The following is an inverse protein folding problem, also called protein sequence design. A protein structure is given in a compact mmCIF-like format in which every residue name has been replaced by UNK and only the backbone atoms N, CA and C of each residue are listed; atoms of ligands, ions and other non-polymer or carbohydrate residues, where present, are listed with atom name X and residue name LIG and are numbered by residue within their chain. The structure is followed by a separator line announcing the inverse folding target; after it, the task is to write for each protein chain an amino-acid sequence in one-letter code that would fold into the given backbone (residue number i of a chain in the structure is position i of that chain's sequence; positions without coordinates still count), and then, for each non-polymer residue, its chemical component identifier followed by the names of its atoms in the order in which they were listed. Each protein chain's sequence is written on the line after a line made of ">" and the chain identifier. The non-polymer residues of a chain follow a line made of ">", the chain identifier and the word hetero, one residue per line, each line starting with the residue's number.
data_IF_590795300348
#
_entry.id   IF_590795300348
#
_cell.length_a   1.000
_cell.length_b   1.000
_cell.length_c   1.000
_cell.angle_alpha   90.00
_cell.angle_beta   90.00
_cell.angle_gamma   90.00
#
_symmetry.space_group_name_H-M   'P 1'
#
loop_
_entity.id
_entity.type
_entity.pdbx_description
1 polymer ?
#
# COMPACT_ATOMS: atom_id res chain seq x y z
N UNK A 1 -4.20 -25.43 9.66
CA UNK A 1 -3.48 -26.64 9.52
C UNK A 1 -3.62 -27.36 11.18
N UNK A 2 -2.25 -26.80 12.01
CA UNK A 2 -2.29 -27.09 13.03
C UNK A 2 -3.30 -27.52 14.30
N UNK A 3 -4.36 -26.26 13.75
CA UNK A 3 -5.93 -26.44 14.92
C UNK A 3 -6.59 -27.35 14.51
N UNK A 4 -6.48 -27.80 13.41
CA UNK A 4 -7.63 -29.11 13.70
C UNK A 4 -6.80 -30.50 13.45
N UNK A 5 -5.17 -30.52 12.62
CA UNK A 5 -4.71 -31.41 12.83
C UNK A 5 -3.89 -32.12 14.41
N UNK A 6 -3.71 -31.17 15.69
CA UNK A 6 -2.80 -31.36 16.66
C UNK A 6 -3.74 -32.47 17.07
N UNK A 7 -3.10 -32.76 18.34
CA UNK A 7 -3.54 -33.80 19.35
C UNK A 7 -4.61 -32.99 20.64
N UNK A 8 -5.58 -33.59 21.09
CA UNK A 8 -6.35 -32.89 21.94
C UNK A 8 -6.75 -33.80 22.95
N UNK A 9 -6.01 -33.00 24.36
CA UNK A 9 -5.75 -34.31 25.70
C UNK A 9 -5.06 -35.01 25.52
N UNK A 10 -4.05 -35.26 24.06
CA UNK A 10 -2.68 -36.06 23.83
C UNK A 10 -3.64 -37.30 22.95
N UNK A 11 -4.51 -36.89 22.79
CA UNK A 11 -5.29 -38.00 21.67
C UNK A 11 -5.20 -37.20 20.24
N UNK A 12 -5.59 -38.02 19.32
CA UNK A 12 -4.62 -38.02 17.66
C UNK A 12 -6.68 -37.76 17.38
N UNK A 13 -6.77 -36.37 16.26
CA UNK A 13 -7.75 -36.37 15.58
C UNK A 13 -7.93 -38.19 14.76
N UNK A 14 -6.96 -38.45 14.37
CA UNK A 14 -7.19 -39.54 13.34
C UNK A 14 -7.77 -41.19 14.40
N UNK A 15 -7.63 -40.73 15.70
CA UNK A 15 -8.41 -41.51 16.43
C UNK A 15 -9.90 -41.64 16.52
N UNK A 16 -10.56 -40.56 16.52
CA UNK A 16 -11.94 -40.68 16.36
C UNK A 16 -12.62 -40.16 14.66
N UNK A 17 -11.62 -41.17 13.62
CA UNK A 17 -11.59 -40.85 12.56
C UNK A 17 -11.80 -39.55 11.53
N UNK A 18 -11.10 -38.48 11.76
CA UNK A 18 -10.76 -37.27 11.54
C UNK A 18 -9.33 -37.43 11.07
N UNK A 19 -8.72 -37.27 9.67
CA UNK A 19 -8.03 -37.66 9.19
C UNK A 19 -7.15 -36.45 8.11
N UNK A 20 -6.19 -35.34 8.43
CA UNK A 20 -5.48 -34.61 8.00
C UNK A 20 -4.39 -35.25 6.93
N UNK A 21 -4.55 -34.86 5.68
CA UNK A 21 -3.69 -35.46 4.45
C UNK A 21 -2.86 -34.44 4.43
N UNK A 22 -1.26 -34.80 3.83
CA UNK A 22 -0.24 -33.90 3.73
C UNK A 22 -0.96 -32.71 2.77
N UNK A 23 -1.79 -32.68 1.91
CA UNK A 23 -2.11 -31.33 0.96
C UNK A 23 -2.90 -30.17 2.26
N UNK A 24 -3.11 -31.05 3.49
CA UNK A 24 -3.86 -30.36 4.53
C UNK A 24 -5.35 -30.15 4.33
N UNK A 25 -6.22 -31.58 3.32
CA UNK A 25 -7.25 -31.31 3.42
C UNK A 25 -7.75 -32.51 4.75
N UNK A 26 -9.13 -32.38 4.68
CA UNK A 26 -9.69 -33.08 5.97
C UNK A 26 -10.68 -34.05 5.57
N UNK A 27 -10.37 -35.12 5.91
CA UNK A 27 -11.46 -36.72 5.19
C UNK A 27 -11.92 -37.18 6.46
N UNK A 28 -13.43 -37.51 6.33
CA UNK A 28 -13.93 -37.87 7.41
C UNK A 28 -14.06 -39.74 7.26
N UNK A 29 -13.93 -40.27 8.45
CA UNK A 29 -13.96 -41.98 8.49
C UNK A 29 -15.05 -42.23 9.14
N UNK A 30 -16.06 -42.50 8.97
CA UNK A 30 -17.53 -42.62 9.20
C UNK A 30 -17.12 -43.92 9.87
N UNK A 31 -17.05 -45.34 9.07
CA UNK A 31 -16.73 -46.59 10.14
C UNK A 31 -15.85 -46.33 11.54
N UNK A 32 -14.41 -45.73 11.16
CA UNK A 32 -13.95 -45.56 12.82
C UNK A 32 -14.03 -44.41 13.86
N UNK A 33 -15.06 -43.31 12.90
CA UNK A 33 -16.10 -42.63 13.96
C UNK A 33 -16.96 -43.31 14.82
N UNK A 34 -17.91 -43.79 14.09
CA UNK A 34 -18.85 -44.74 14.70
C UNK A 34 -18.56 -45.85 15.98
N UNK A 35 -17.67 -46.44 15.20
CA UNK A 35 -16.56 -47.47 16.67
C UNK A 35 -15.81 -46.58 17.85
N UNK A 36 -15.30 -45.47 17.81
CA UNK A 36 -14.55 -44.63 18.65
C UNK A 36 -15.87 -43.56 19.43
N UNK A 37 -16.86 -43.31 18.88
CA UNK A 37 -18.10 -43.08 19.55
C UNK A 37 -19.22 -44.11 20.17
N UNK A 38 -19.26 -45.40 19.41
CA UNK A 38 -19.63 -46.42 20.63
C UNK A 38 -18.52 -46.51 21.78
N UNK A 39 -17.26 -46.87 21.27
CA UNK A 39 -16.29 -47.11 22.53
C UNK A 39 -16.41 -46.01 23.59
N UNK A 40 -16.45 -44.58 23.17
CA UNK A 40 -15.87 -43.96 24.64
C UNK A 40 -16.14 -42.46 23.64
N UNK A 41 -18.02 -41.71 23.91
CA UNK A 41 -18.68 -40.74 23.27
C UNK A 41 -18.29 -39.57 24.15
N UNK A 42 -17.54 -39.44 25.31
CA UNK A 42 -16.95 -38.36 26.21
C UNK A 42 -15.62 -37.70 25.48
N UNK A 43 -14.56 -39.17 24.94
CA UNK A 43 -13.25 -38.56 24.59
C UNK A 43 -13.70 -38.01 22.82
N UNK A 44 -14.95 -38.69 22.06
CA UNK A 44 -15.26 -38.25 21.03
C UNK A 44 -15.81 -36.44 21.33
N UNK A 45 -16.53 -36.34 21.76
CA UNK A 45 -17.15 -35.11 21.95
C UNK A 45 -15.94 -34.18 22.89
N UNK A 46 -15.06 -34.35 23.48
CA UNK A 46 -14.15 -33.86 23.91
C UNK A 46 -13.08 -33.28 22.40
N UNK A 47 -12.88 -34.17 21.72
CA UNK A 47 -12.43 -34.21 20.43
C UNK A 47 -12.65 -32.67 19.58
N UNK A 48 -13.82 -33.41 19.03
CA UNK A 48 -14.62 -32.01 18.54
C UNK A 48 -14.96 -30.84 18.91
N UNK A 49 -15.15 -30.59 20.71
CA UNK A 49 -15.16 -29.58 20.96
C UNK A 49 -13.93 -28.67 21.20
N UNK A 50 -12.86 -29.90 21.11
CA UNK A 50 -11.33 -28.90 21.25
C UNK A 50 -10.98 -28.65 19.58
N UNK A 51 -11.26 -29.24 18.63
CA UNK A 51 -11.01 -28.98 17.55
C UNK A 51 -11.87 -27.83 16.96
N UNK A 52 -12.85 -27.82 17.37
CA UNK A 52 -13.75 -26.36 17.34
C UNK A 52 -13.48 -25.54 18.14
N UNK A 53 -13.15 -25.10 18.74
CA UNK A 53 -12.59 -24.21 19.74
C UNK A 53 -11.34 -23.62 19.29
N UNK A 54 -10.38 -24.54 18.57
CA UNK A 54 -8.83 -23.52 17.81
C UNK A 54 -9.68 -23.51 16.81
N UNK A 55 -10.44 -23.70 16.25
CA UNK A 55 -10.90 -22.85 14.69
C UNK A 55 -11.73 -22.02 14.82
N UNK A 56 -12.11 -21.73 15.73
CA UNK A 56 -12.80 -20.44 16.31
C UNK A 56 -12.06 -19.39 16.79
N UNK A 57 -11.02 -19.74 18.04
CA UNK A 57 -9.69 -18.99 18.34
C UNK A 57 -8.86 -18.38 16.94
N UNK A 58 -8.59 -19.33 15.80
CA UNK A 58 -8.02 -18.73 14.76
C UNK A 58 -8.62 -18.19 14.11
N UNK A 59 -10.23 -18.28 14.24
CA UNK A 59 -11.13 -17.72 13.01
C UNK A 59 -11.06 -15.76 13.40
N UNK A 60 -11.55 -16.02 15.39
CA UNK A 60 -11.18 -14.61 15.98
C UNK A 60 -10.10 -13.86 15.37
N UNK A 61 -9.29 -14.80 15.61
CA UNK A 61 -7.58 -13.96 15.51
C UNK A 61 -7.57 -13.38 14.07
N UNK A 62 -7.81 -14.06 13.49
CA UNK A 62 -7.87 -13.48 11.85
C UNK A 62 -8.83 -12.09 10.99
N UNK A 63 -10.23 -12.68 11.69
CA UNK A 63 -11.16 -11.93 11.55
C UNK A 63 -11.73 -10.73 12.13
N UNK A 64 -10.71 -10.15 13.62
CA UNK A 64 -11.18 -8.98 14.58
C UNK A 64 -10.84 -7.83 13.82
N UNK A 65 -11.71 -7.44 14.31
CA UNK A 65 -11.98 -5.86 13.82
C UNK A 65 -11.25 -4.79 14.05
N UNK A 66 -10.04 -5.26 15.14
CA UNK A 66 -9.56 -4.52 15.14
C UNK A 66 -7.35 -5.10 15.50
N UNK A 67 -7.59 -5.99 15.68
CA UNK A 67 -5.91 -6.74 16.14
C UNK A 67 -6.17 -7.98 15.14
N UNK A 68 -7.30 -8.11 14.14
CA UNK A 68 -6.74 -8.92 13.47
C UNK A 68 -6.05 -8.96 12.02
N UNK A 69 -5.29 -9.86 12.12
CA UNK A 69 -4.27 -9.80 10.89
C UNK A 69 -4.94 -9.11 9.88
N UNK A 70 -6.05 -9.76 8.99
CA UNK A 70 -6.56 -9.27 7.70
C UNK A 70 -6.92 -7.47 8.38
N UNK A 71 -7.52 -7.47 8.75
CA UNK A 71 -7.79 -6.07 9.41
C UNK A 71 -6.62 -4.81 9.41
N UNK A 72 -5.50 -5.20 10.53
CA UNK A 72 -4.05 -4.76 10.23
C UNK A 72 -3.22 -4.27 8.77
N UNK A 73 -3.55 -5.47 8.15
CA UNK A 73 -3.08 -5.45 6.92
C UNK A 73 -4.12 -4.47 5.60
N UNK A 74 -5.05 -4.28 5.62
CA UNK A 74 -6.35 -3.69 5.16
C UNK A 74 -5.84 -2.39 4.78
N UNK A 75 -5.92 -1.94 6.83
CA UNK A 75 -5.63 -0.86 7.46
C UNK A 75 -4.44 -0.11 7.23
N UNK A 76 -3.28 -0.71 7.06
CA UNK A 76 -2.03 -0.67 7.01
C UNK A 76 -1.94 0.17 4.76
N UNK A 77 -2.66 -0.86 4.56
CA UNK A 77 -2.86 -0.04 3.00
C UNK A 77 -3.66 0.92 2.44
N UNK A 78 -4.80 1.16 3.70
CA UNK A 78 -5.61 2.28 3.37
C UNK A 78 -4.59 3.41 4.12
N UNK A 79 -3.73 3.47 4.62
CA UNK A 79 -2.89 4.35 5.41
C UNK A 79 -1.60 4.80 4.21
N UNK A 80 -1.40 3.88 3.60
CA UNK A 80 -0.69 4.16 1.76
C UNK A 80 -1.12 5.05 1.09
N UNK A 81 -2.50 4.45 0.87
CA UNK A 81 -3.23 5.16 -0.27
C UNK A 81 -2.99 6.43 -0.12
N UNK A 82 -3.61 6.50 1.38
CA UNK A 82 -3.82 8.15 1.83
C UNK A 82 -2.26 8.92 2.33
N UNK A 83 -0.99 8.14 2.54
CA UNK A 83 -0.03 8.89 2.44
C UNK A 83 0.58 9.50 0.67
N UNK A 84 0.18 8.45 0.48
CA UNK A 84 0.27 8.43 -1.39
C UNK A 84 -0.78 9.95 -1.91
N UNK A 85 -1.67 9.89 -1.72
CA UNK A 85 -2.69 11.22 -2.21
C UNK A 85 -1.92 12.33 -1.67
N UNK A 86 -1.50 12.27 -0.02
CA UNK A 86 -1.07 13.76 0.38
C UNK A 86 0.09 14.05 -0.61
N UNK A 87 0.81 12.62 -0.59
CA UNK A 87 2.11 13.27 -1.57
C UNK A 87 1.98 14.09 -2.84
N UNK A 88 1.03 13.27 -3.76
CA UNK A 88 0.44 14.01 -4.91
C UNK A 88 0.25 15.77 -4.83
N UNK A 89 -0.83 15.71 -3.57
CA UNK A 89 -1.14 17.24 -3.56
C UNK A 89 -0.06 18.10 -3.12
N UNK A 90 1.06 17.85 -2.59
CA UNK A 90 2.30 18.57 -2.07
C UNK A 90 2.76 18.88 -3.46
N UNK A 91 2.79 18.04 -4.20
CA UNK A 91 3.86 17.46 -5.58
C UNK A 91 3.33 18.64 -6.71
N UNK A 92 1.87 18.45 -6.22
CA UNK A 92 0.91 19.45 -7.45
C UNK A 92 1.35 20.64 -6.90
N UNK A 93 1.09 21.31 -5.76
CA UNK A 93 1.29 22.42 -5.11
C UNK A 93 2.66 22.84 -5.52
N UNK A 94 3.97 21.95 -5.41
CA UNK A 94 4.94 22.51 -5.64
C UNK A 94 5.31 22.57 -7.30
N UNK A 95 4.96 22.02 -8.25
CA UNK A 95 4.57 21.86 -9.35
C UNK A 95 4.06 23.02 -9.71
N UNK A 96 3.23 23.84 -9.24
CA UNK A 96 2.39 24.64 -9.69
C UNK A 96 3.19 26.10 -9.20
N UNK A 97 3.49 26.30 -8.10
CA UNK A 97 4.66 27.37 -7.55
C UNK A 97 6.24 27.63 -8.48
N UNK A 98 6.34 26.12 -8.82
CA UNK A 98 7.97 26.11 -10.12
C UNK A 98 7.35 26.74 -11.04
N UNK A 99 5.97 26.87 -11.96
CA UNK A 99 5.70 26.76 -13.42
C UNK A 99 5.20 28.44 -12.95
N UNK A 100 4.84 29.23 -11.93
CA UNK A 100 4.50 30.67 -11.63
C UNK A 100 5.74 31.21 -11.38
N UNK A 101 7.04 30.68 -10.88
CA UNK A 101 8.19 31.07 -11.01
C UNK A 101 9.17 31.27 -12.38
N UNK A 102 8.70 30.12 -12.84
CA UNK A 102 9.28 30.37 -14.34
C UNK A 102 8.97 30.89 -15.28
N UNK A 103 7.44 31.41 -15.21
CA UNK A 103 6.90 32.51 -16.25
C UNK A 103 6.96 33.46 -15.39
N UNK A 104 6.91 34.03 -14.42
CA UNK A 104 7.25 35.19 -13.88
C UNK A 104 8.82 35.41 -14.08
N UNK A 105 9.76 34.42 -14.57
CA UNK A 105 11.41 34.29 -14.81
C UNK A 105 11.27 34.71 -16.63
N UNK A 106 10.75 34.22 -17.31
CA UNK A 106 10.36 34.21 -18.59
C UNK A 106 9.94 35.72 -18.98
N UNK A 107 9.06 36.48 -18.19
CA UNK A 107 8.65 37.71 -18.64
C UNK A 107 9.45 38.67 -18.16
N UNK A 108 10.29 38.55 -17.26
CA UNK A 108 11.10 39.10 -16.60
C UNK A 108 12.62 39.28 -17.63
N UNK A 109 12.64 38.30 -17.91
CA UNK A 109 13.65 37.80 -19.74
C UNK A 109 13.39 38.79 -20.59
N UNK A 110 11.69 38.44 -20.88
CA UNK A 110 11.59 39.43 -22.07
C UNK A 110 11.59 40.68 -21.85
N UNK A 111 10.97 41.80 -21.13
CA UNK A 111 11.40 42.49 -21.07
C UNK A 111 13.13 43.39 -20.97
N UNK A 112 13.74 42.24 -20.02
CA UNK A 112 15.29 42.66 -20.25
C UNK A 112 15.67 42.48 -22.04
N UNK A 113 15.28 41.56 -22.45
CA UNK A 113 15.66 41.58 -23.87
C UNK A 113 15.23 42.66 -24.67
N UNK A 114 14.06 42.90 -24.22
CA UNK A 114 13.17 44.39 -25.01
C UNK A 114 14.07 45.80 -25.10
N UNK A 115 14.55 45.75 -23.37
CA UNK A 115 15.26 46.63 -22.98
C UNK A 115 16.71 46.47 -23.26
N UNK A 116 17.53 45.47 -23.62
CA UNK A 116 18.48 45.70 -24.41
C UNK A 116 18.58 45.96 -25.99
N UNK A 117 17.45 45.40 -26.58
CA UNK A 117 17.27 45.99 -28.26
C UNK A 117 16.65 47.56 -28.18
N UNK A 118 16.54 47.75 -27.12
CA UNK A 118 16.35 49.08 -27.40
C UNK A 118 17.90 49.90 -27.08
N UNK A 119 18.04 49.57 -25.92
CA UNK A 119 19.71 49.81 -25.73
C UNK A 119 20.53 49.70 -27.39
N UNK A 120 20.35 49.06 -28.00
CA UNK A 120 21.44 48.33 -28.69
C UNK A 120 21.06 49.30 -30.04
N UNK A 121 19.79 49.74 -30.44
CA UNK A 121 19.59 50.42 -31.45
C UNK A 121 19.53 51.86 -31.14
N UNK A 122 19.90 52.24 -29.73
CA UNK A 122 20.06 54.00 -29.41
C UNK A 122 21.60 54.14 -29.87
N UNK A 123 22.75 53.22 -29.19
CA UNK A 123 23.75 53.17 -29.19
C UNK A 123 24.11 52.97 -30.87
N UNK A 124 23.90 52.49 -31.53
CA UNK A 124 23.84 52.34 -33.11
C UNK A 124 23.61 53.70 -33.64
N UNK A 125 22.46 54.46 -33.43
CA UNK A 125 22.05 55.41 -33.61
C UNK A 125 22.61 56.61 -33.49
N UNK A 126 23.52 56.64 -31.85
CA UNK A 126 24.55 57.78 -31.74
C UNK A 126 25.87 57.19 -32.29
N UNK A 127 26.65 56.31 -32.66
CA UNK A 127 27.56 55.49 -33.69
C UNK A 127 27.23 56.62 -34.88
N UNK A 128 26.22 56.24 -35.32
CA UNK A 128 25.91 56.91 -36.67
C UNK A 128 26.53 58.43 -37.01
N UNK A 129 25.45 58.81 -35.96
CA UNK A 129 25.69 60.41 -35.63
C UNK A 129 27.05 60.83 -35.50
N UNK A 130 27.68 60.41 -34.17
CA UNK A 130 29.35 60.61 -34.60
C UNK A 130 30.07 60.27 -35.89
N UNK A 131 29.43 59.13 -36.39
CA UNK A 131 30.84 59.28 -37.92
C UNK A 131 30.13 60.28 -38.81
N UNK A 132 28.63 60.46 -39.19
CA UNK A 132 28.65 61.53 -40.16
C UNK A 132 29.30 62.99 -39.51
N UNK A 133 28.50 62.85 -38.45
CA UNK A 133 29.54 64.78 -37.84
C UNK A 133 31.39 64.54 -38.41
N UNK A 134 32.03 63.45 -38.16
CA UNK A 134 33.49 63.47 -38.43
C UNK A 134 33.88 63.84 -40.22
N UNK A 135 32.97 62.99 -40.48
CA UNK A 135 33.06 63.21 -42.21
C UNK A 135 32.41 64.84 -42.80
N UNK A 136 31.89 65.82 -42.08
CA UNK A 136 31.62 66.89 -42.39
C UNK A 136 32.92 68.06 -41.91
N UNK A 137 33.77 67.65 -40.96
CA UNK A 137 35.03 68.56 -40.77
C UNK A 137 35.99 68.25 -41.58
#
# INVERSE_FOLDING_TARGET
>A
LSAASAPVNGFSPNDVGIVTSRDGTFTFDKDKFAKALAADPVKVQAMISGIAGRVATVATSLSDKTTGTFTQKITGQQSRVKDYGTQIENWDLRLEMRRAALEKTYAALEVSLSNLNAQSSWLTSQLDSLSTSSSSS
#
